data_IF_905972326354
#
_entry.id   IF_905972326354
#
_cell.length_a   1.000
_cell.length_b   1.000
_cell.length_c   1.000
_cell.angle_alpha   90.00
_cell.angle_beta   90.00
_cell.angle_gamma   90.00
#
_symmetry.space_group_name_H-M   'P 1'
#
loop_
_entity.id
_entity.type
_entity.pdbx_description
1 polymer ?
#
# COMPACT_ATOMS: atom_id res chain seq x y z
N UNK A 1 -5.84 -1.68 -22.30
CA UNK A 1 -7.02 -0.04 -22.10
C UNK A 1 -5.83 0.68 -21.64
N UNK A 2 -5.76 1.69 -21.60
CA UNK A 2 -5.20 2.80 -21.50
C UNK A 2 -4.96 3.27 -19.94
N UNK A 3 -4.36 4.39 -18.93
CA UNK A 3 -4.41 4.46 -17.51
C UNK A 3 -5.85 5.13 -17.30
N UNK A 4 -6.15 4.69 -16.34
CA UNK A 4 -7.50 5.14 -15.77
C UNK A 4 -7.25 6.99 -15.77
N UNK A 5 -8.55 7.50 -15.58
CA UNK A 5 -8.38 9.04 -15.52
C UNK A 5 -9.59 9.63 -14.29
N UNK A 6 -9.91 9.09 -14.09
CA UNK A 6 -10.96 8.59 -13.00
C UNK A 6 -10.52 8.84 -11.19
N UNK A 7 -9.00 7.50 -11.78
CA UNK A 7 -8.89 7.86 -10.19
C UNK A 7 -7.05 8.21 -10.21
N UNK A 8 -7.03 9.30 -8.84
CA UNK A 8 -6.00 9.71 -8.84
C UNK A 8 -4.88 9.17 -7.85
N UNK A 9 -5.83 9.12 -6.75
CA UNK A 9 -5.05 8.48 -5.73
C UNK A 9 -5.21 6.95 -5.33
N UNK A 10 -4.58 6.37 -5.10
CA UNK A 10 -3.98 5.15 -4.83
C UNK A 10 -4.08 4.55 -3.39
N UNK A 11 -4.50 3.72 -2.23
CA UNK A 11 -4.17 3.28 -1.23
C UNK A 11 -4.08 2.12 -1.51
N UNK A 12 -2.40 1.63 -1.28
CA UNK A 12 -1.94 0.14 -1.30
C UNK A 12 -1.85 -0.57 0.29
N UNK A 13 -1.98 -1.49 0.37
CA UNK A 13 -2.30 -2.39 1.45
C UNK A 13 -1.02 -3.31 1.62
N UNK A 14 0.08 -2.77 2.49
CA UNK A 14 0.77 -3.63 2.85
C UNK A 14 0.55 -5.37 3.50
N UNK A 15 2.12 -5.91 3.80
CA UNK A 15 1.50 -7.08 4.43
C UNK A 15 1.84 -7.12 5.99
N UNK A 16 2.28 -6.35 6.54
CA UNK A 16 3.08 -6.31 7.75
C UNK A 16 4.19 -7.17 7.98
N UNK A 17 4.27 -7.42 9.48
CA UNK A 17 5.57 -8.02 9.79
C UNK A 17 5.74 -9.62 9.12
N UNK A 18 7.18 -9.74 8.60
CA UNK A 18 7.13 -10.97 8.09
C UNK A 18 6.77 -12.10 9.21
N UNK A 19 5.97 -13.19 8.43
CA UNK A 19 5.96 -14.14 9.22
C UNK A 19 6.00 -15.55 7.99
N UNK A 20 6.00 -16.87 8.85
CA UNK A 20 6.48 -17.99 8.05
C UNK A 20 5.21 -17.94 7.31
N UNK A 21 5.27 -18.06 5.56
CA UNK A 21 4.27 -18.63 4.34
C UNK A 21 3.64 -17.05 3.86
N UNK A 22 4.34 -16.00 4.73
CA UNK A 22 3.92 -14.04 4.59
C UNK A 22 5.33 -13.40 4.88
N UNK A 23 6.20 -13.29 3.53
CA UNK A 23 7.65 -12.67 3.82
C UNK A 23 8.08 -11.60 3.28
N UNK A 24 9.44 -11.79 2.52
CA UNK A 24 9.82 -10.67 1.81
C UNK A 24 9.02 -9.93 0.49
N UNK A 25 8.65 -10.99 0.01
CA UNK A 25 7.52 -11.36 -1.23
C UNK A 25 6.96 -9.82 -1.51
N UNK A 26 6.32 -9.74 -0.39
CA UNK A 26 5.23 -8.83 -0.38
C UNK A 26 5.68 -7.28 -0.38
N UNK A 27 7.44 -7.08 0.53
CA UNK A 27 8.09 -5.91 -0.07
C UNK A 27 8.02 -5.70 -1.41
N UNK A 28 8.79 -6.95 -1.92
CA UNK A 28 9.40 -6.89 -3.36
C UNK A 28 8.05 -6.30 -3.82
N UNK A 29 6.71 -6.99 -4.17
CA UNK A 29 5.36 -6.35 -4.78
C UNK A 29 5.47 -5.51 -4.46
N UNK A 30 5.24 -5.01 -3.19
CA UNK A 30 4.94 -3.76 -2.86
C UNK A 30 5.39 -2.41 -3.26
N UNK A 31 6.89 -2.79 -3.24
CA UNK A 31 8.10 -1.52 -4.20
C UNK A 31 7.66 -2.23 -5.15
N UNK A 32 7.90 -2.50 -6.20
CA UNK A 32 7.16 -2.63 -7.52
C UNK A 32 5.71 -1.87 -7.86
N UNK A 33 4.81 -1.87 -7.51
CA UNK A 33 3.59 -1.34 -7.37
C UNK A 33 3.99 0.30 -7.01
N UNK A 34 4.52 0.46 -6.23
CA UNK A 34 4.71 1.57 -5.85
C UNK A 34 5.94 2.51 -6.69
N UNK A 35 6.42 2.41 -7.50
CA UNK A 35 7.18 2.38 -8.51
C UNK A 35 6.03 2.74 -9.99
N UNK A 36 5.07 1.58 -10.25
CA UNK A 36 4.99 1.66 -11.28
C UNK A 36 3.76 2.82 -11.33
N UNK A 37 2.81 2.88 -9.81
CA UNK A 37 1.76 3.68 -10.04
C UNK A 37 2.40 5.04 -10.06
N UNK A 38 3.85 5.33 -9.71
CA UNK A 38 3.79 6.57 -9.50
C UNK A 38 4.25 7.21 -10.76
N UNK A 39 5.03 6.38 -11.68
CA UNK A 39 5.71 6.27 -12.80
C UNK A 39 4.54 6.55 -14.00
N UNK A 40 3.45 6.07 -13.46
CA UNK A 40 1.94 6.30 -14.28
C UNK A 40 0.85 7.41 -13.82
N UNK A 41 1.96 8.47 -12.65
CA UNK A 41 1.55 9.92 -12.01
C UNK A 41 0.42 9.67 -11.10
N UNK A 42 0.04 8.44 -10.78
CA UNK A 42 -0.61 8.50 -9.14
C UNK A 42 -0.48 8.69 -8.14
N UNK A 43 -1.05 9.40 -7.30
CA UNK A 43 -0.44 9.64 -6.04
C UNK A 43 -0.50 8.34 -5.24
N UNK A 44 0.12 7.31 -4.27
CA UNK A 44 0.22 6.98 -3.76
C UNK A 44 0.50 6.80 -2.64
N UNK A 45 -0.65 6.25 -1.59
CA UNK A 45 -0.37 6.34 -0.13
C UNK A 45 -0.42 4.92 0.64
N UNK A 46 0.70 4.69 0.84
CA UNK A 46 0.77 3.29 1.38
C UNK A 46 0.34 2.89 3.02
N UNK A 47 0.23 2.02 3.63
CA UNK A 47 -0.08 1.20 4.95
C UNK A 47 0.95 0.20 5.06
N UNK A 48 1.66 0.14 5.94
CA UNK A 48 2.27 -1.32 6.40
C UNK A 48 3.18 -1.09 7.10
N UNK A 49 2.93 -2.10 8.65
CA UNK A 49 3.47 -1.50 10.16
C UNK A 49 4.88 -2.24 9.62
N UNK A 50 5.40 -2.83 9.01
CA UNK A 50 7.09 -3.47 9.27
C UNK A 50 7.85 -2.26 8.34
N UNK A 51 8.63 -1.52 9.85
CA UNK A 51 9.57 -0.59 9.28
C UNK A 51 10.76 -0.93 8.26
N UNK A 52 11.17 -2.13 8.69
CA UNK A 52 12.02 -3.08 7.77
C UNK A 52 11.55 -2.77 6.04
N UNK A 53 10.92 -2.56 5.98
CA UNK A 53 10.79 -2.41 4.39
C UNK A 53 11.64 -1.58 3.08
N UNK A 54 11.79 -2.07 1.98
CA UNK A 54 12.42 -1.03 0.64
C UNK A 54 10.43 -0.25 0.38
N UNK A 55 9.23 -0.80 0.44
CA UNK A 55 8.17 -0.02 -0.16
C UNK A 55 7.76 1.12 0.83
N UNK A 56 8.44 1.27 2.15
CA UNK A 56 7.79 1.86 3.19
C UNK A 56 9.10 2.97 3.26
N UNK A 57 10.02 3.25 2.48
CA UNK A 57 10.83 4.51 2.63
C UNK A 57 10.52 5.79 2.01
N UNK A 58 10.64 6.63 2.88
CA UNK A 58 10.03 8.09 2.58
C UNK A 58 10.08 8.32 0.71
N UNK A 59 10.81 8.38 -0.31
CA UNK A 59 10.43 8.46 -1.08
C UNK A 59 9.98 7.21 -2.28
N UNK A 60 9.01 6.13 -1.05
CA UNK A 60 8.37 5.24 -2.44
C UNK A 60 7.29 5.01 -2.60
N UNK A 61 6.58 6.17 -1.57
CA UNK A 61 5.26 6.60 -1.77
C UNK A 61 4.64 8.39 -1.56
N UNK A 62 3.80 8.78 -1.64
CA UNK A 62 3.43 10.39 -1.38
C UNK A 62 3.04 10.36 0.09
N UNK A 63 2.67 9.50 0.39
CA UNK A 63 2.61 9.32 2.28
C UNK A 63 2.66 7.39 2.38
N UNK A 64 3.60 7.27 3.10
CA UNK A 64 4.13 6.43 4.23
C UNK A 64 2.99 6.18 5.62
N UNK A 65 2.17 5.16 5.67
CA UNK A 65 2.44 4.94 7.23
C UNK A 65 2.44 3.93 7.70
N UNK A 66 3.63 3.92 8.55
CA UNK A 66 4.11 2.91 9.57
C UNK A 66 3.13 2.66 10.49
N UNK A 67 1.91 1.64 10.45
CA UNK A 67 1.15 2.20 11.64
C UNK A 67 0.40 0.55 11.36
N UNK A 68 -0.08 0.07 12.39
CA UNK A 68 -0.99 -1.09 12.17
C UNK A 68 -2.32 -1.36 11.38
N UNK A 69 -1.87 -2.85 10.64
CA UNK A 69 -2.68 -3.02 9.57
C UNK A 69 -4.41 -3.94 10.50
N UNK A 70 -5.00 -2.49 10.69
CA UNK A 70 -6.41 -3.24 10.93
C UNK A 70 -7.19 -2.36 10.39
N UNK A 71 -8.68 -2.90 10.82
CA UNK A 71 -9.58 -1.76 9.86
C UNK A 71 -9.84 -0.79 10.66
N UNK A 72 -9.82 -0.79 11.97
CA UNK A 72 -10.23 1.14 12.32
C UNK A 72 -8.37 1.95 11.98
N UNK A 73 -7.36 1.42 11.54
CA UNK A 73 -6.68 2.21 11.68
C UNK A 73 -6.83 2.72 9.85
N UNK A 74 -7.07 1.60 8.84
CA UNK A 74 -7.09 1.63 7.78
C UNK A 74 -8.18 2.49 7.43
N UNK A 75 -9.53 2.82 7.82
CA UNK A 75 -10.60 3.29 8.03
C UNK A 75 -10.23 4.81 8.54
N UNK A 76 -9.44 5.08 9.58
CA UNK A 76 -8.74 6.62 9.52
C UNK A 76 -8.13 7.17 8.66
N UNK A 77 -6.87 6.11 7.99
CA UNK A 77 -6.25 6.93 6.88
C UNK A 77 -7.10 6.90 5.65
N UNK A 78 -8.87 6.30 5.41
CA UNK A 78 -8.96 6.38 3.99
C UNK A 78 -10.16 7.83 4.60
N UNK A 79 -10.54 8.14 5.60
CA UNK A 79 -11.29 9.49 5.90
C UNK A 79 -9.91 10.25 6.04
N UNK A 80 -9.29 10.52 5.99
CA UNK A 80 -8.27 11.28 5.85
C UNK A 80 -7.73 11.57 4.59
N UNK A 81 -7.35 10.66 4.08
CA UNK A 81 -6.28 10.67 2.42
C UNK A 81 -7.59 10.53 1.15
N UNK A 82 -8.55 9.84 1.65
CA UNK A 82 -10.02 9.97 0.43
C UNK A 82 -9.25 9.26 -0.63
N UNK A 83 -8.66 7.92 -0.47
CA UNK A 83 -8.35 7.43 -1.83
C UNK A 83 -9.37 7.29 -3.07
N UNK A 84 -8.96 7.35 -4.12
CA UNK A 84 -9.82 6.87 -5.01
C UNK A 84 -10.13 5.32 -5.48
N UNK A 85 -9.29 4.95 -4.88
CA UNK A 85 -9.17 3.54 -5.16
C UNK A 85 -7.97 2.36 -4.13
N UNK A 86 -8.40 1.29 -4.12
CA UNK A 86 -7.62 -0.14 -2.77
C UNK A 86 -7.13 -0.52 -3.66
N UNK A 87 -5.74 -0.59 -3.17
CA UNK A 87 -4.79 -1.87 -4.02
C UNK A 87 -4.58 -3.13 -3.01
N UNK A 88 -5.60 -3.38 -3.10
CA UNK A 88 -5.47 -5.08 -1.47
C UNK A 88 -4.68 -6.09 -1.74
N UNK A 89 -4.12 -6.22 -3.05
CA UNK A 89 -3.58 -7.62 -3.55
C UNK A 89 -2.00 -7.89 -3.50
N UNK A 90 -1.67 -6.72 -2.89
CA UNK A 90 -0.17 -6.77 -2.69
C UNK A 90 0.37 -6.98 -1.64
N UNK A 91 -0.48 -7.07 -0.57
CA UNK A 91 0.03 -7.31 1.30
C UNK A 91 -0.08 -8.72 1.75
N UNK A 92 -0.49 -10.28 0.68
CA UNK A 92 -0.68 -11.09 1.03
C UNK A 92 -2.23 -11.70 1.72
N UNK A 93 -2.17 -12.21 2.56
CA UNK A 93 -3.57 -12.31 3.45
C UNK A 93 -3.81 -11.15 4.09
N UNK A 94 -3.01 -10.69 4.90
CA UNK A 94 -2.80 -9.50 5.63
C UNK A 94 -3.82 -8.22 4.87
N UNK A 95 -3.40 -8.52 3.65
CA UNK A 95 -4.17 -6.94 2.80
C UNK A 95 -5.25 -7.55 1.90
N UNK A 96 -5.62 -8.66 1.45
CA UNK A 96 -6.90 -9.21 1.56
C UNK A 96 -8.05 -9.36 2.59
N UNK A 97 -7.19 -9.42 3.69
CA UNK A 97 -8.44 -9.55 5.03
C UNK A 97 -9.37 -8.33 5.11
N UNK A 98 -8.12 -7.38 5.03
CA UNK A 98 -8.06 -6.04 5.31
C UNK A 98 -9.18 -5.16 4.05
N UNK A 99 -9.05 -5.49 2.75
CA UNK A 99 -9.34 -5.10 1.48
C UNK A 99 -10.53 -5.31 1.00
#
# INVERSE_FOLDING_TARGET
MPKREDIKKILIIGSGPIVISQACEFDYSGTQACKALREEGYKVILINSNPATIMTDPEMSDKTYIEPITPEVVELIIKKERPDALLPTLGGQTGLNIG
#
